data_IF_479554947381
#
_entry.id   IF_479554947381
#
_cell.length_a   1.000
_cell.length_b   1.000
_cell.length_c   1.000
_cell.angle_alpha   90.00
_cell.angle_beta   90.00
_cell.angle_gamma   90.00
#
_symmetry.space_group_name_H-M   'P 1'
#
loop_
_entity.id
_entity.type
_entity.pdbx_description
1 polymer ?
#
# COMPACT_ATOMS: atom_id res chain seq x y z
N UNK A 1 4.84 11.84 15.78
CA UNK A 1 4.55 12.40 14.90
C UNK A 1 2.51 11.38 15.05
N UNK A 2 2.41 12.00 15.81
CA UNK A 2 0.80 11.54 16.61
C UNK A 2 -0.49 12.37 15.95
N UNK A 3 -0.32 13.96 15.45
CA UNK A 3 -1.98 14.51 15.52
C UNK A 3 -2.50 14.31 13.84
N UNK A 4 -2.06 13.21 13.06
CA UNK A 4 -2.86 13.38 11.84
C UNK A 4 -3.93 11.83 12.09
N UNK A 5 -4.27 11.39 13.19
CA UNK A 5 -5.09 10.25 13.32
C UNK A 5 -6.00 10.30 13.80
N UNK A 6 -6.87 11.67 14.75
CA UNK A 6 -7.86 11.50 15.51
C UNK A 6 -9.23 12.21 14.51
N UNK A 7 -8.97 12.84 13.47
CA UNK A 7 -9.79 12.97 12.65
C UNK A 7 -10.33 11.76 11.50
N UNK A 8 -9.04 11.61 11.04
CA UNK A 8 -9.29 9.97 10.59
C UNK A 8 -9.94 9.02 11.06
N UNK A 9 -9.26 8.75 12.19
CA UNK A 9 -10.33 8.09 13.20
C UNK A 9 -11.86 7.94 13.48
N UNK A 10 -11.79 9.23 13.90
CA UNK A 10 -13.55 9.50 13.62
C UNK A 10 -13.87 9.46 12.52
N UNK A 11 -13.47 9.61 11.48
CA UNK A 11 -14.27 9.30 10.15
C UNK A 11 -14.21 8.12 10.28
N UNK A 12 -13.63 6.93 10.46
CA UNK A 12 -13.53 5.70 10.00
C UNK A 12 -14.75 4.72 11.11
N UNK A 13 -14.71 5.58 12.24
CA UNK A 13 -15.75 5.00 12.74
C UNK A 13 -17.45 5.52 13.10
N UNK A 14 -17.27 6.93 12.47
CA UNK A 14 -18.86 7.10 11.90
C UNK A 14 -19.13 6.33 10.65
N UNK A 15 -17.82 5.76 9.44
CA UNK A 15 -17.95 4.98 8.29
C UNK A 15 -18.30 3.80 8.93
N UNK A 16 -18.65 3.16 10.42
CA UNK A 16 -19.23 2.01 11.00
C UNK A 16 -17.91 0.85 10.52
N UNK A 17 -16.23 1.48 10.48
CA UNK A 17 -15.29 0.44 10.56
C UNK A 17 -15.09 0.09 11.73
N UNK A 18 -14.68 -1.28 12.23
CA UNK A 18 -14.36 -1.97 13.36
C UNK A 18 -12.80 -1.34 14.29
N UNK A 19 -12.62 -1.61 15.20
CA UNK A 19 -11.92 -0.95 15.84
C UNK A 19 -10.29 -1.97 15.72
N UNK A 20 -10.05 -2.86 14.95
CA UNK A 20 -9.04 -3.96 14.68
C UNK A 20 -9.07 -3.56 13.38
N UNK A 21 -9.56 -2.90 12.17
CA UNK A 21 -9.63 -2.46 10.94
C UNK A 21 -8.74 -0.89 11.32
N UNK A 22 -9.50 -0.65 12.25
CA UNK A 22 -9.07 0.88 12.49
C UNK A 22 -7.19 0.80 13.14
N UNK A 23 -6.96 0.21 13.69
CA UNK A 23 -5.57 0.03 14.44
C UNK A 23 -4.90 -0.56 13.08
N UNK A 24 -5.16 -1.48 12.22
CA UNK A 24 -4.30 -2.36 11.37
C UNK A 24 -3.94 -0.95 10.04
N UNK A 25 -4.89 0.01 10.29
CA UNK A 25 -4.81 1.21 8.96
C UNK A 25 -3.90 2.01 9.65
N UNK A 26 -4.02 2.65 11.19
CA UNK A 26 -3.05 3.20 11.85
C UNK A 26 -1.64 2.30 11.54
N UNK A 27 -1.26 1.54 11.84
CA UNK A 27 -0.24 0.50 11.69
C UNK A 27 0.82 0.41 10.27
N UNK A 28 -0.54 0.63 9.38
CA UNK A 28 0.22 0.71 7.67
C UNK A 28 0.57 2.05 7.74
N UNK A 29 0.48 2.75 8.25
CA UNK A 29 0.87 4.55 7.87
C UNK A 29 2.77 4.22 8.20
N UNK A 30 3.27 4.12 8.97
CA UNK A 30 4.23 3.94 8.89
C UNK A 30 5.03 2.71 8.08
N UNK A 31 4.10 1.85 7.83
CA UNK A 31 4.63 0.71 6.61
C UNK A 31 5.07 1.43 4.95
N UNK A 32 3.83 2.65 5.27
CA UNK A 32 3.71 3.06 3.72
C UNK A 32 5.00 4.18 3.57
N UNK A 33 5.28 5.16 4.71
CA UNK A 33 6.40 6.33 5.19
C UNK A 33 7.69 5.43 4.68
N UNK A 34 7.91 4.11 5.13
CA UNK A 34 9.42 3.29 5.35
C UNK A 34 9.36 2.79 3.74
N UNK A 35 7.82 2.41 2.91
CA UNK A 35 8.14 1.84 1.38
C UNK A 35 8.31 3.45 1.07
N UNK A 36 7.84 4.19 0.51
CA UNK A 36 8.07 5.72 0.05
C UNK A 36 9.97 6.49 0.15
N UNK A 37 9.87 6.19 1.58
CA UNK A 37 11.44 6.36 1.67
C UNK A 37 12.31 5.88 1.04
N UNK A 38 12.10 4.55 1.00
CA UNK A 38 12.84 3.98 -0.02
C UNK A 38 12.87 3.95 -1.55
N UNK A 39 11.38 4.37 -2.17
CA UNK A 39 11.66 4.27 -3.31
C UNK A 39 12.08 6.27 -3.34
N UNK A 40 12.18 6.89 -2.69
CA UNK A 40 12.60 8.65 -3.29
C UNK A 40 14.51 8.55 -2.85
N UNK A 41 14.55 7.69 -1.54
CA UNK A 41 15.90 7.43 -1.92
C UNK A 41 16.95 6.80 -3.42
N UNK A 42 15.84 6.00 -4.14
CA UNK A 42 16.06 5.20 -4.97
C UNK A 42 15.78 5.91 -6.56
N UNK A 43 15.58 7.31 -6.28
CA UNK A 43 15.13 8.24 -7.39
C UNK A 43 13.74 8.31 -8.23
N UNK A 44 12.53 7.95 -7.17
CA UNK A 44 11.68 8.47 -7.30
C UNK A 44 11.25 9.18 -6.93
N UNK A 45 10.96 10.51 -7.58
CA UNK A 45 10.76 12.18 -6.63
C UNK A 45 9.01 12.15 -7.60
N UNK A 46 8.50 11.74 -8.68
CA UNK A 46 7.29 12.48 -9.16
C UNK A 46 6.08 11.89 -8.77
N UNK A 47 5.44 12.33 -7.89
CA UNK A 47 3.67 11.92 -7.62
C UNK A 47 3.36 10.44 -8.20
N UNK A 48 3.21 10.55 -9.59
CA UNK A 48 2.62 9.81 -10.93
C UNK A 48 3.40 8.83 -10.23
N UNK A 49 4.58 8.66 -10.08
CA UNK A 49 5.61 7.25 -9.95
C UNK A 49 5.58 6.70 -8.98
N UNK A 50 5.64 7.55 -7.51
CA UNK A 50 5.32 6.85 -6.51
C UNK A 50 3.43 6.05 -6.96
N UNK A 51 2.85 6.92 -7.31
CA UNK A 51 1.38 5.73 -7.70
C UNK A 51 1.94 4.62 -8.35
N UNK A 52 2.26 4.99 -9.45
CA UNK A 52 2.63 3.59 -9.96
C UNK A 52 3.19 2.66 -9.61
N UNK A 53 4.23 3.05 -8.87
CA UNK A 53 4.70 1.64 -7.54
C UNK A 53 4.08 1.39 -6.60
N UNK A 54 2.75 2.04 -6.09
CA UNK A 54 2.26 1.47 -4.96
C UNK A 54 1.34 0.64 -6.24
N UNK A 55 0.45 1.03 -7.12
CA UNK A 55 0.04 -0.10 -8.05
C UNK A 55 0.16 -1.32 -8.59
N UNK A 56 1.61 -1.20 -8.47
CA UNK A 56 2.54 -2.42 -8.74
C UNK A 56 2.04 -3.42 -7.31
N UNK A 57 2.37 -2.72 -6.46
CA UNK A 57 2.36 -3.42 -4.73
C UNK A 57 0.87 -3.73 -5.19
N UNK A 58 -0.33 -3.54 -5.32
CA UNK A 58 -1.43 -3.78 -4.96
C UNK A 58 -2.11 -4.69 -6.47
N UNK A 59 -1.62 -4.97 -7.25
CA UNK A 59 -1.71 -5.40 -8.33
C UNK A 59 -2.12 -6.78 -8.52
N UNK A 60 -0.89 -7.82 -7.96
CA UNK A 60 -1.21 -9.32 -7.96
C UNK A 60 -1.84 -9.78 -6.73
N UNK A 61 -2.54 -8.62 -5.25
CA UNK A 61 -2.98 -8.78 -3.58
C UNK A 61 -4.56 -8.64 -4.91
N UNK A 62 -5.02 -6.96 -5.00
CA UNK A 62 -6.51 -6.65 -4.97
C UNK A 62 -6.63 -6.69 -6.43
N UNK A 63 -5.74 -6.92 -7.22
CA UNK A 63 -5.94 -6.96 -8.82
C UNK A 63 -5.35 -5.09 -9.53
N UNK A 64 -6.34 -4.83 -10.77
CA UNK A 64 -5.70 -3.16 -11.14
C UNK A 64 -6.92 -2.11 -10.01
N UNK A 65 -6.28 -1.26 -9.52
CA UNK A 65 -6.52 -0.12 -8.53
C UNK A 65 -8.03 0.33 -8.66
N UNK A 66 -8.12 0.80 -10.47
CA UNK A 66 -9.21 0.90 -10.91
C UNK A 66 -10.40 0.37 -10.72
N UNK A 67 -10.52 -1.58 -11.25
CA UNK A 67 -11.37 -2.11 -11.25
C UNK A 67 -11.87 -2.50 -9.65
N UNK A 68 -10.91 -2.59 -8.88
CA UNK A 68 -11.02 -2.63 -7.28
C UNK A 68 -11.88 -1.84 -6.62
N UNK A 69 -11.36 -0.35 -6.76
CA UNK A 69 -12.14 0.74 -6.37
C UNK A 69 -13.65 0.26 -7.03
N UNK A 70 -13.90 0.48 -8.01
CA UNK A 70 -15.15 0.17 -8.40
C UNK A 70 -16.08 -1.44 -7.88
N UNK A 71 -15.60 -2.19 -7.77
CA UNK A 71 -16.11 -3.45 -7.11
C UNK A 71 -16.37 -3.00 -5.74
N UNK A 72 -15.41 -1.83 -5.02
CA UNK A 72 -15.45 -1.40 -3.44
C UNK A 72 -16.51 -0.46 -3.53
N UNK A 73 -17.11 0.08 -4.59
CA UNK A 73 -17.54 1.76 -4.33
C UNK A 73 -17.26 3.05 -3.71
N UNK A 74 -16.06 2.44 -4.02
CA UNK A 74 -15.17 3.73 -3.99
C UNK A 74 -15.22 4.93 -4.56
N UNK A 75 -15.84 6.11 -3.67
CA UNK A 75 -15.65 7.36 -4.16
C UNK A 75 -14.57 7.91 -4.72
N UNK A 76 -14.48 9.23 -5.66
CA UNK A 76 -13.40 9.83 -6.17
C UNK A 76 -12.64 10.58 -5.22
N UNK A 77 -11.32 10.21 -4.80
CA UNK A 77 -10.34 10.82 -4.10
C UNK A 77 -10.65 9.95 -2.46
N UNK A 78 -11.42 9.25 -2.29
CA UNK A 78 -11.42 8.22 -1.26
C UNK A 78 -9.92 6.93 -1.13
N UNK A 79 -9.36 6.80 -0.19
CA UNK A 79 -7.94 6.32 -0.03
C UNK A 79 -7.89 5.01 -0.71
N UNK A 80 -7.28 4.05 -1.57
CA UNK A 80 -7.98 2.32 -1.77
C UNK A 80 -8.12 1.54 -0.52
N UNK A 81 -7.30 2.32 0.27
CA UNK A 81 -7.04 1.08 1.49
C UNK A 81 -8.21 1.05 2.36
N UNK A 82 -9.48 1.94 2.04
CA UNK A 82 -10.50 2.61 2.87
C UNK A 82 -11.47 1.12 2.37
N UNK A 83 -11.06 0.81 1.17
CA UNK A 83 -11.77 -0.47 0.32
C UNK A 83 -11.32 -1.85 0.77
N UNK A 84 -10.34 -2.45 1.23
CA UNK A 84 -9.65 -3.10 1.79
C UNK A 84 -10.15 -4.19 2.87
N UNK A 85 -9.86 -5.20 2.76
CA UNK A 85 -10.35 -6.12 3.84
C UNK A 85 -9.27 -6.22 4.92
N UNK A 86 -8.79 -6.84 6.31
CA UNK A 86 -7.97 -6.68 6.80
C UNK A 86 -6.57 -7.42 6.43
N UNK A 87 -7.29 -8.66 5.55
CA UNK A 87 -6.62 -9.24 5.07
C UNK A 87 -5.45 -8.98 3.54
N UNK A 88 -5.92 -8.27 2.79
CA UNK A 88 -6.09 -7.26 1.73
C UNK A 88 -4.87 -6.48 2.06
N UNK A 89 -5.15 -5.38 3.12
CA UNK A 89 -4.59 -4.98 3.61
C UNK A 89 -2.97 -4.81 4.50
N UNK A 90 -3.29 -6.24 5.43
CA UNK A 90 -2.15 -6.87 5.71
C UNK A 90 -1.23 -7.44 4.99
N UNK A 91 -1.45 -8.24 3.75
CA UNK A 91 -1.25 -8.29 2.80
C UNK A 91 0.09 -7.34 1.59
N UNK A 92 -0.84 -6.23 1.51
CA UNK A 92 -0.24 -5.21 0.88
C UNK A 92 0.90 -4.55 1.49
N UNK A 93 0.30 -4.48 2.88
CA UNK A 93 1.51 -3.71 4.02
C UNK A 93 2.80 -4.32 4.07
N UNK A 94 2.93 -5.99 3.72
CA UNK A 94 3.62 -6.90 3.60
C UNK A 94 4.81 -6.82 2.46
N UNK A 95 4.21 -6.41 1.57
CA UNK A 95 4.49 -6.68 0.36
C UNK A 95 4.94 -5.56 -0.25
N UNK A 96 4.58 -4.08 0.76
CA UNK A 96 5.88 -2.50 1.15
C UNK A 96 6.35 -3.01 1.88
N UNK A 97 6.76 -3.51 2.60
CA UNK A 97 7.91 -3.91 3.54
C UNK A 97 9.10 -4.53 2.78
N UNK A 98 8.46 -5.54 2.02
CA UNK A 98 9.16 -6.64 1.40
C UNK A 98 9.98 -5.80 0.28
N UNK A 99 9.46 -5.10 -0.46
CA UNK A 99 9.48 -4.05 -1.66
C UNK A 99 10.48 -3.17 -1.31
N UNK A 100 10.56 -2.61 -0.41
CA UNK A 100 11.69 -1.39 0.68
C UNK A 100 12.67 -1.88 0.65
N UNK A 101 12.93 -3.11 1.56
CA UNK A 101 13.98 -3.97 1.90
C UNK A 101 14.45 -4.77 1.04
N UNK A 102 14.03 -5.19 -0.20
CA UNK A 102 14.71 -5.33 -1.66
C UNK A 102 15.25 -4.32 -2.53
N UNK A 103 14.25 -3.03 -2.41
CA UNK A 103 15.30 -1.81 -3.14
C UNK A 103 16.22 -1.68 -2.80
N UNK A 104 16.36 -1.44 -1.29
CA UNK A 104 17.50 -1.11 -1.14
C UNK A 104 18.71 -2.08 -1.19
N UNK A 105 18.23 -3.41 -0.60
CA UNK A 105 19.36 -4.37 -0.88
C UNK A 105 20.18 -4.58 -2.58
N UNK A 106 19.25 -4.60 -3.19
CA UNK A 106 19.22 -4.94 -4.48
C UNK A 106 20.33 -3.07 -5.33
N UNK A 107 20.25 -2.27 -4.28
CA UNK A 107 21.08 -1.22 -5.34
C UNK A 107 20.57 -0.70 -6.11
N UNK A 108 18.65 -0.87 -6.17
CA UNK A 108 18.25 -0.55 -7.88
C UNK A 108 17.33 0.69 -7.45
N UNK A 109 17.76 1.55 -9.00
CA UNK A 109 17.77 3.10 -9.29
C UNK A 109 16.53 3.13 -10.04
N UNK A 110 15.43 4.36 -9.82
CA UNK A 110 14.53 4.68 -11.01
C UNK A 110 13.25 4.09 -10.97
N UNK A 111 12.30 4.67 -11.55
CA UNK A 111 10.60 4.44 -11.36
C UNK A 111 10.77 2.74 -11.70
N UNK A 112 11.02 2.31 -13.13
CA UNK A 112 10.98 1.25 -13.49
C UNK A 112 11.18 0.01 -12.72
N UNK A 113 12.64 -0.01 -12.77
CA UNK A 113 13.04 -0.94 -11.50
C UNK A 113 12.80 -0.77 -9.94
N UNK A 114 12.18 0.16 -9.44
CA UNK A 114 11.59 0.20 -8.31
C UNK A 114 10.03 -0.62 -8.51
N UNK A 115 9.22 -0.06 -9.48
CA UNK A 115 8.06 -0.46 -10.12
C UNK A 115 8.42 -2.05 -10.20
N UNK A 116 9.19 -2.99 -10.54
CA UNK A 116 9.02 -4.46 -10.69
C UNK A 116 9.48 -4.85 -9.86
N UNK A 117 10.52 -4.37 -9.01
CA UNK A 117 10.96 -5.42 -7.57
C UNK A 117 9.25 -5.40 -6.77
N UNK A 118 8.55 -4.15 -6.46
CA UNK A 118 7.09 -3.93 -5.95
C UNK A 118 6.56 -4.94 -6.99
N UNK A 119 6.46 -4.70 -8.27
CA UNK A 119 5.02 -6.18 -8.57
C UNK A 119 5.84 -7.57 -7.49
N UNK A 120 6.97 -8.03 -8.06
CA UNK A 120 7.31 -9.30 -7.86
C UNK A 120 7.34 -9.45 -6.44
N UNK A 121 7.65 -8.50 -5.45
CA UNK A 121 7.63 -8.77 -3.78
C UNK A 121 5.74 -9.12 -3.69
N UNK A 122 5.28 -7.94 -4.37
CA UNK A 122 3.36 -8.43 -3.74
C UNK A 122 2.90 -9.86 -4.49
N UNK A 123 3.27 -10.34 -5.61
CA UNK A 123 2.88 -11.58 -6.13
C UNK A 123 3.51 -12.79 -5.60
N UNK A 124 5.25 -12.70 -4.89
CA UNK A 124 5.30 -13.70 -3.54
C UNK A 124 4.75 -13.59 -2.76
N UNK A 125 3.72 -12.86 -1.82
CA UNK A 125 3.56 -12.62 -0.96
C UNK A 125 1.66 -12.92 -1.24
N UNK A 126 1.46 -12.95 -2.24
CA UNK A 126 0.22 -13.18 -3.07
C UNK A 126 0.28 -14.64 -3.20
N UNK A 127 1.53 -15.65 -3.54
CA UNK A 127 1.76 -16.59 -3.55
C UNK A 127 1.69 -17.81 -1.94
N UNK A 128 2.20 -16.95 -0.95
CA UNK A 128 2.37 -17.36 -0.23
C UNK A 128 0.70 -17.29 0.55
N UNK A 129 0.31 -16.93 0.19
CA UNK A 129 -1.53 -16.96 0.93
C UNK A 129 -2.24 -17.48 0.18
N UNK A 130 -2.04 -17.86 -0.61
CA UNK A 130 -2.69 -19.05 -1.76
C UNK A 130 -2.25 -20.35 -1.68
N UNK A 131 -1.75 -21.04 -0.78
CA UNK A 131 -1.19 -22.01 -0.04
C UNK A 131 -2.18 -22.69 0.40
#
# INVERSE_FOLDING_TARGET
MIKRSQRTVRSWKRQGKSSEYIEARLDSIPREDYYEAALYQHGVHQPKDFAWCKAMVYQPIIGKTKDFRNARNLKKGQNCKDGMTIEELASTDFAKMLSAKRISTLSSYGTRSCANISYTAAEQVANLLSQ
#
